data_IF_214166411403
#
_entry.id   IF_214166411403
#
_cell.length_a   1.000
_cell.length_b   1.000
_cell.length_c   1.000
_cell.angle_alpha   90.00
_cell.angle_beta   90.00
_cell.angle_gamma   90.00
#
_symmetry.space_group_name_H-M   'P 1'
#
loop_
_entity.id
_entity.type
_entity.pdbx_description
1 polymer ?
#
# COMPACT_ATOMS: atom_id res chain seq x y z
N UNK A 1 5.37 2.82 -28.18
CA UNK A 1 5.96 1.45 -27.14
C UNK A 1 5.56 1.85 -25.82
N UNK A 2 6.21 2.77 -25.12
CA UNK A 2 5.98 3.06 -23.50
C UNK A 2 4.53 3.43 -23.12
N UNK A 3 3.99 4.03 -24.08
CA UNK A 3 2.21 4.37 -24.23
C UNK A 3 1.41 2.98 -24.21
N UNK A 4 1.59 2.78 -25.03
CA UNK A 4 1.11 1.29 -25.45
C UNK A 4 0.96 0.36 -24.02
N UNK A 5 2.40 -0.26 -24.04
CA UNK A 5 2.68 -0.80 -22.90
C UNK A 5 2.12 -0.54 -21.49
N UNK A 6 1.96 1.02 -20.68
CA UNK A 6 1.26 1.52 -19.95
C UNK A 6 -0.05 1.15 -19.83
N UNK A 7 -0.67 1.86 -21.26
CA UNK A 7 -2.16 1.37 -21.39
C UNK A 7 -2.76 -0.10 -21.11
N UNK A 8 -1.79 -0.82 -21.50
CA UNK A 8 -1.87 -2.51 -21.39
C UNK A 8 -1.84 -2.80 -20.01
N UNK A 9 -0.84 -1.90 -19.40
CA UNK A 9 -0.20 -2.34 -18.03
C UNK A 9 -1.89 -2.09 -17.09
N UNK A 10 -2.80 -1.07 -17.40
CA UNK A 10 -3.77 -0.63 -16.79
C UNK A 10 -4.59 -1.36 -17.04
N UNK A 11 -5.05 -1.94 -18.22
CA UNK A 11 -5.99 -2.94 -18.94
C UNK A 11 -6.11 -4.02 -18.34
N UNK A 12 -4.56 -4.85 -18.27
CA UNK A 12 -4.80 -6.26 -17.70
C UNK A 12 -4.38 -5.89 -16.09
N UNK A 13 -5.05 -5.10 -15.10
CA UNK A 13 -4.35 -4.85 -14.12
C UNK A 13 -5.44 -5.66 -13.43
N UNK A 14 -5.20 -6.78 -12.62
CA UNK A 14 -4.38 -6.88 -11.80
C UNK A 14 -2.83 -7.80 -12.02
N UNK A 15 -2.59 -8.03 -12.86
CA UNK A 15 -2.24 -8.93 -13.88
C UNK A 15 -0.71 -8.39 -14.27
N UNK A 16 0.51 -8.04 -14.07
CA UNK A 16 1.58 -7.63 -14.39
C UNK A 16 2.91 -7.94 -15.19
N UNK A 17 2.83 -7.03 -16.28
CA UNK A 17 3.41 -7.27 -17.65
C UNK A 17 5.24 -7.39 -17.49
N UNK A 18 4.94 -8.70 -17.57
CA UNK A 18 6.73 -8.90 -17.70
C UNK A 18 7.44 -8.52 -18.31
N UNK A 19 9.07 -8.21 -18.19
CA UNK A 19 9.86 -7.94 -19.31
C UNK A 19 9.89 -8.83 -20.60
N UNK A 20 9.25 -10.25 -20.17
CA UNK A 20 9.11 -11.23 -21.10
C UNK A 20 8.39 -10.76 -21.68
N UNK A 21 7.00 -10.62 -21.11
CA UNK A 21 5.73 -10.20 -22.00
C UNK A 21 5.96 -8.96 -23.18
N UNK A 22 6.83 -7.80 -22.62
CA UNK A 22 7.26 -7.13 -22.99
C UNK A 22 7.63 -7.29 -24.42
N UNK A 23 9.19 -8.05 -24.62
CA UNK A 23 9.48 -8.61 -25.58
C UNK A 23 9.01 -8.93 -26.80
N UNK A 24 8.14 -9.95 -26.35
CA UNK A 24 7.26 -10.58 -26.63
C UNK A 24 6.16 -10.18 -27.52
N UNK A 25 5.22 -9.12 -27.09
CA UNK A 25 4.63 -8.14 -27.44
C UNK A 25 4.66 -6.67 -28.39
N UNK A 26 6.09 -6.44 -28.13
CA UNK A 26 6.61 -5.61 -29.35
C UNK A 26 7.46 -5.99 -30.15
N UNK A 27 7.75 -7.06 -30.32
CA UNK A 27 9.07 -8.06 -30.70
C UNK A 27 10.28 -7.72 -30.55
N UNK A 28 10.90 -6.51 -29.70
CA UNK A 28 12.34 -6.34 -29.03
C UNK A 28 12.79 -7.31 -28.49
N UNK A 29 14.65 -6.68 -28.75
CA UNK A 29 15.07 -7.36 -27.38
C UNK A 29 14.69 -7.75 -26.25
N UNK A 30 14.78 -8.79 -25.11
CA UNK A 30 14.72 -8.65 -23.83
C UNK A 30 15.14 -7.75 -23.22
N UNK A 31 16.78 -7.24 -23.60
CA UNK A 31 17.40 -6.01 -23.13
C UNK A 31 16.53 -4.76 -23.21
N UNK A 32 15.79 -4.44 -24.43
CA UNK A 32 15.07 -2.85 -24.69
C UNK A 32 14.08 -3.30 -23.88
N UNK A 33 13.09 -4.71 -23.67
CA UNK A 33 11.58 -4.90 -22.97
C UNK A 33 12.01 -4.31 -20.86
N UNK A 34 13.19 -4.95 -20.74
CA UNK A 34 13.70 -4.94 -18.89
C UNK A 34 13.75 -3.17 -19.08
N UNK A 35 14.03 -2.27 -20.13
CA UNK A 35 14.73 -1.23 -19.93
C UNK A 35 13.15 -0.35 -20.26
N UNK A 36 12.10 -0.70 -20.80
CA UNK A 36 10.86 0.45 -20.95
C UNK A 36 10.40 0.08 -20.02
N UNK A 37 10.35 -1.54 -19.01
CA UNK A 37 9.94 -2.01 -17.95
C UNK A 37 10.04 -0.71 -16.90
N UNK A 38 11.90 -0.88 -16.88
CA UNK A 38 12.17 -0.45 -15.75
C UNK A 38 11.65 1.57 -15.74
N UNK A 39 12.23 1.98 -16.76
CA UNK A 39 11.13 2.91 -17.45
C UNK A 39 9.82 3.24 -16.43
N UNK A 40 8.67 2.41 -16.96
CA UNK A 40 7.58 2.61 -16.23
C UNK A 40 7.35 2.74 -14.67
N UNK A 41 8.61 1.67 -13.99
CA UNK A 41 8.59 1.62 -12.54
C UNK A 41 8.85 3.12 -12.13
N UNK A 42 9.90 3.93 -12.86
CA UNK A 42 10.91 4.77 -12.53
C UNK A 42 9.74 6.12 -12.52
N UNK A 43 8.44 5.69 -13.45
CA UNK A 43 7.66 7.01 -14.30
C UNK A 43 6.26 6.50 -12.63
N UNK A 44 5.97 5.53 -13.00
CA UNK A 44 4.97 5.23 -11.94
C UNK A 44 5.53 5.68 -10.02
N UNK A 45 6.97 5.67 -9.83
CA UNK A 45 7.46 6.25 -8.76
C UNK A 45 7.09 7.88 -8.48
N UNK A 46 7.15 8.50 -9.85
CA UNK A 46 7.20 9.78 -9.69
C UNK A 46 5.77 10.19 -9.58
N UNK A 47 4.75 9.08 -10.57
CA UNK A 47 3.08 9.29 -10.60
C UNK A 47 2.63 8.77 -9.13
N UNK A 48 3.02 8.34 -8.29
CA UNK A 48 2.32 7.84 -7.52
C UNK A 48 2.42 8.67 -6.35
N UNK A 49 3.47 9.53 -6.64
CA UNK A 49 3.39 10.63 -5.45
C UNK A 49 2.41 11.63 -5.46
N UNK A 50 2.40 11.83 -6.89
CA UNK A 50 1.34 12.83 -7.18
C UNK A 50 -0.08 12.47 -7.31
N UNK A 51 -0.69 11.36 -6.94
CA UNK A 51 -1.92 10.78 -6.94
C UNK A 51 -1.94 10.74 -5.01
N UNK A 52 -1.03 10.44 -4.45
CA UNK A 52 -1.03 10.37 -3.16
C UNK A 52 -0.94 11.79 -2.47
N UNK A 53 -0.70 12.52 -3.13
CA UNK A 53 -1.35 14.01 -2.90
C UNK A 53 -2.56 14.31 -3.08
N UNK A 54 -3.03 14.07 -4.46
CA UNK A 54 -4.46 14.61 -4.76
C UNK A 54 -5.35 13.72 -4.34
N UNK A 55 -5.03 12.42 -3.68
CA UNK A 55 -5.74 11.72 -2.55
C UNK A 55 -6.07 11.89 -1.48
N UNK A 56 -4.90 12.80 -0.46
CA UNK A 56 -5.10 13.55 0.47
C UNK A 56 -5.81 14.40 0.69
N UNK A 57 -5.81 15.33 -0.25
CA UNK A 57 -6.80 16.41 -0.67
C UNK A 57 -8.09 16.37 -0.69
N UNK A 58 -8.48 15.12 -1.27
CA UNK A 58 -9.91 14.65 -1.28
C UNK A 58 -10.58 13.92 -0.13
N UNK A 59 -9.39 13.55 1.05
CA UNK A 59 -9.80 13.02 2.05
C UNK A 59 -9.64 13.75 2.62
N UNK A 60 -9.07 14.87 2.75
CA UNK A 60 -9.23 16.27 4.11
C UNK A 60 -10.71 17.15 3.27
N UNK A 61 -10.77 17.39 2.30
CA UNK A 61 -11.74 18.11 1.88
C UNK A 61 -13.24 16.99 2.03
N UNK A 62 -12.99 15.60 1.50
CA UNK A 62 -14.36 14.78 2.07
C UNK A 62 -14.90 14.82 3.96
N UNK A 63 -14.11 14.65 4.65
CA UNK A 63 -13.66 14.56 6.02
C UNK A 63 -13.90 15.73 6.99
N UNK A 64 -13.40 16.73 6.30
CA UNK A 64 -13.72 18.65 7.56
C UNK A 64 -14.40 18.37 8.06
N UNK A 65 -15.27 18.20 8.26
CA UNK A 65 -16.62 18.28 8.88
C UNK A 65 -17.74 17.30 9.40
N UNK A 66 -16.81 15.88 9.41
CA UNK A 66 -17.14 14.56 9.46
C UNK A 66 -17.10 14.26 10.65
N UNK A 67 -18.25 13.98 11.96
CA UNK A 67 -17.73 13.43 13.20
C UNK A 67 -18.09 11.59 12.72
N UNK A 68 -17.08 11.04 13.94
CA UNK A 68 -17.61 9.61 14.05
C UNK A 68 -18.44 9.54 15.51
N UNK A 69 -19.11 8.91 14.92
CA UNK A 69 -20.31 8.14 17.04
C UNK A 69 -18.96 7.45 17.80
N UNK A 70 -18.81 7.63 18.83
CA UNK A 70 -17.66 7.29 19.87
C UNK A 70 -17.91 6.02 19.93
N UNK A 71 -16.91 4.90 20.04
CA UNK A 71 -16.98 3.75 20.50
C UNK A 71 -18.10 3.33 21.72
N UNK A 72 -17.86 3.93 22.42
CA UNK A 72 -18.78 3.60 23.35
C UNK A 72 -20.55 3.59 23.53
N UNK A 73 -20.92 4.46 22.33
CA UNK A 73 -22.34 4.55 21.69
C UNK A 73 -22.77 3.31 20.90
N UNK A 74 -21.88 2.54 20.85
CA UNK A 74 -22.20 1.41 20.14
C UNK A 74 -22.80 1.11 18.84
N UNK A 75 -22.97 2.55 18.14
CA UNK A 75 -23.32 3.29 17.20
C UNK A 75 -22.66 2.43 15.59
N UNK A 76 -23.20 1.68 14.42
CA UNK A 76 -23.27 1.43 13.39
C UNK A 76 -22.06 2.66 12.14
N UNK A 77 -21.09 2.20 12.42
CA UNK A 77 -20.54 3.95 11.42
C UNK A 77 -20.58 3.90 9.92
N UNK A 78 -21.47 2.85 9.15
CA UNK A 78 -21.84 3.03 8.04
C UNK A 78 -23.40 3.10 7.38
N UNK A 79 -23.53 2.81 8.68
CA UNK A 79 -25.28 3.58 8.97
C UNK A 79 -25.21 5.76 9.28
N UNK A 80 -24.29 5.40 10.47
CA UNK A 80 -24.61 6.89 10.58
C UNK A 80 -23.88 7.57 9.38
N UNK A 81 -23.00 7.23 8.54
CA UNK A 81 -22.06 8.19 7.53
C UNK A 81 -22.78 8.39 5.89
N UNK A 82 -23.30 6.67 5.57
CA UNK A 82 -24.55 6.77 4.90
C UNK A 82 -22.59 6.05 3.39
N UNK A 83 -23.34 4.86 2.90
CA UNK A 83 -22.64 4.04 1.88
C UNK A 83 -21.57 5.07 1.23
N UNK A 84 -21.79 6.18 0.43
CA UNK A 84 -20.79 6.58 -0.24
C UNK A 84 -19.61 7.36 0.44
N UNK A 85 -19.59 7.91 1.78
CA UNK A 85 -18.73 8.36 2.71
C UNK A 85 -18.43 7.57 3.35
N UNK A 86 -18.54 6.27 3.33
CA UNK A 86 -18.00 5.11 4.38
C UNK A 86 -17.63 4.41 3.51
N UNK A 87 -17.75 4.18 1.91
CA UNK A 87 -16.80 3.71 1.11
C UNK A 87 -15.08 4.38 1.20
N UNK A 88 -15.12 5.74 1.36
CA UNK A 88 -13.90 6.87 1.16
C UNK A 88 -13.27 6.40 2.44
N UNK A 89 -13.74 6.08 3.50
CA UNK A 89 -12.67 5.62 4.57
C UNK A 89 -11.46 5.19 4.25
N UNK A 90 -10.24 5.24 4.30
CA UNK A 90 -8.53 4.45 4.37
C UNK A 90 -8.64 3.21 5.18
N UNK A 91 -8.28 2.24 4.75
CA UNK A 91 -7.76 1.17 5.74
C UNK A 91 -6.41 1.01 5.18
N UNK A 92 -5.36 0.74 6.55
CA UNK A 92 -4.46 0.37 6.57
C UNK A 92 -3.64 -0.78 7.33
N UNK A 93 -2.67 -1.56 6.36
CA UNK A 93 -2.28 -3.10 7.19
C UNK A 93 -0.61 -3.12 6.90
N UNK A 94 -0.81 -3.95 7.23
CA UNK A 94 0.88 -4.68 6.57
C UNK A 94 1.20 -5.60 7.00
N UNK A 95 1.81 -6.17 5.59
CA UNK A 95 1.99 -7.77 5.14
C UNK A 95 3.40 -8.27 4.62
N UNK A 96 4.06 -9.28 5.05
CA UNK A 96 4.53 -9.69 4.75
C UNK A 96 4.94 -10.17 2.87
N UNK A 97 5.30 -9.92 2.11
CA UNK A 97 5.60 -9.99 0.89
C UNK A 97 6.61 -11.34 0.42
N UNK A 98 7.44 -10.95 0.80
CA UNK A 98 8.55 -12.10 0.58
C UNK A 98 9.34 -12.40 2.36
N UNK A 99 9.49 -13.60 3.18
CA UNK A 99 10.08 -13.73 3.98
C UNK A 99 11.41 -14.51 4.02
N UNK A 100 11.85 -14.25 4.80
CA UNK A 100 13.04 -15.35 5.35
C UNK A 100 12.74 -16.51 5.61
N UNK A 101 13.16 -17.42 4.68
CA UNK A 101 13.01 -19.08 4.81
C UNK A 101 14.08 -19.34 5.49
N UNK A 102 13.90 -20.60 5.56
CA UNK A 102 14.76 -21.67 6.89
C UNK A 102 16.50 -21.82 6.16
N UNK A 103 15.92 -22.11 4.83
CA UNK A 103 17.02 -22.14 3.82
C UNK A 103 18.13 -20.89 3.99
N UNK A 104 17.39 -19.90 3.49
CA UNK A 104 18.31 -18.78 3.57
C UNK A 104 18.70 -18.07 5.16
N UNK A 105 18.24 -18.87 6.23
CA UNK A 105 18.75 -18.57 7.42
C UNK A 105 19.43 -19.68 7.79
N UNK A 106 20.16 -20.51 6.98
CA UNK A 106 21.10 -21.53 7.02
C UNK A 106 20.31 -22.26 8.33
N UNK A 107 19.11 -22.67 8.09
CA UNK A 107 18.32 -23.41 9.46
C UNK A 107 18.39 -22.84 10.84
N UNK A 108 18.73 -21.97 11.08
CA UNK A 108 18.74 -21.07 12.38
C UNK A 108 17.85 -20.99 12.77
N UNK A 109 17.62 -20.73 14.09
CA UNK A 109 16.24 -20.07 14.35
C UNK A 109 15.98 -18.49 13.82
N UNK A 110 14.74 -17.55 13.84
CA UNK A 110 14.80 -16.63 13.15
C UNK A 110 15.39 -15.29 14.13
N UNK A 111 15.46 -14.26 13.55
CA UNK A 111 16.17 -12.66 14.26
C UNK A 111 15.13 -12.81 15.54
N UNK A 112 15.25 -11.92 16.48
CA UNK A 112 14.73 -11.34 17.54
C UNK A 112 13.09 -12.20 17.43
N UNK A 113 11.95 -13.25 18.80
CA UNK A 113 11.59 -13.54 18.20
C UNK A 113 10.47 -12.76 18.39
N UNK A 114 9.50 -13.36 17.11
CA UNK A 114 7.72 -13.29 16.69
C UNK A 114 7.74 -12.05 15.85
N UNK A 115 6.69 -12.41 14.95
CA UNK A 115 5.95 -11.05 14.47
C UNK A 115 6.60 -11.14 13.10
N UNK A 116 5.82 -10.06 12.52
CA UNK A 116 6.40 -9.85 10.54
C UNK A 116 7.36 -9.34 10.89
N UNK A 117 7.65 -8.24 11.32
CA UNK A 117 9.08 -7.62 10.86
C UNK A 117 10.43 -8.71 11.01
N UNK A 118 10.14 -9.63 12.24
CA UNK A 118 11.04 -11.05 12.70
C UNK A 118 11.41 -11.45 11.35
N UNK A 119 9.92 -11.81 10.55
CA UNK A 119 9.80 -12.54 9.03
C UNK A 119 10.75 -12.05 8.06
N UNK A 120 11.39 -10.82 7.72
CA UNK A 120 11.65 -10.13 7.11
C UNK A 120 13.50 -10.17 7.14
N UNK A 121 14.05 -10.62 7.80
CA UNK A 121 15.33 -10.55 8.50
C UNK A 121 16.01 -11.61 8.51
N UNK A 122 17.18 -12.23 8.46
CA UNK A 122 17.84 -12.82 8.53
C UNK A 122 18.57 -12.97 10.50
N UNK A 123 18.34 -14.14 10.74
CA UNK A 123 19.40 -14.46 11.94
C UNK A 123 20.47 -13.36 12.00
N UNK A 124 20.69 -13.03 13.30
CA UNK A 124 21.84 -12.35 13.78
C UNK A 124 23.33 -12.91 13.62
N UNK A 125 23.29 -14.59 13.96
CA UNK A 125 24.54 -15.15 13.54
C UNK A 125 24.67 -15.42 11.96
N UNK A 126 23.84 -15.20 11.36
CA UNK A 126 24.22 -15.30 9.64
C UNK A 126 23.87 -13.92 8.99
N UNK A 127 23.96 -12.68 9.72
CA UNK A 127 23.98 -11.71 9.43
C UNK A 127 23.46 -10.42 9.54
N UNK A 128 22.39 -10.86 10.04
CA UNK A 128 20.88 -10.16 10.52
C UNK A 128 20.19 -9.10 9.32
N UNK A 129 20.35 -9.49 7.96
CA UNK A 129 20.63 -8.53 6.63
C UNK A 129 18.86 -8.75 6.51
N UNK A 130 18.36 -7.83 5.88
CA UNK A 130 16.95 -7.86 5.53
C UNK A 130 16.97 -8.68 4.22
N UNK A 131 16.33 -9.61 4.16
CA UNK A 131 16.28 -10.71 2.73
C UNK A 131 14.69 -10.69 2.17
N UNK A 132 13.70 -10.28 3.35
CA UNK A 132 12.86 -10.24 2.72
C UNK A 132 11.47 -8.81 2.67
N UNK A 133 10.53 -8.45 1.94
CA UNK A 133 9.97 -7.52 2.31
C UNK A 133 8.39 -7.04 3.14
N UNK A 134 8.74 -6.44 3.62
CA UNK A 134 7.62 -6.28 5.13
C UNK A 134 6.35 -4.85 3.97
N UNK A 135 5.75 -5.05 3.55
CA UNK A 135 4.49 -4.01 2.57
C UNK A 135 3.32 -3.19 3.87
N UNK A 136 3.70 -1.74 4.09
CA UNK A 136 2.20 -1.47 4.49
C UNK A 136 1.91 -1.03 3.44
N UNK A 137 -0.06 -1.02 3.59
CA UNK A 137 -0.68 -0.77 2.62
C UNK A 137 -1.99 0.13 3.04
N UNK A 138 -1.75 1.35 2.43
CA UNK A 138 -3.41 2.35 2.87
C UNK A 138 -3.76 2.42 1.09
N UNK A 139 -5.38 1.78 1.96
CA UNK A 139 -6.07 1.59 0.43
C UNK A 139 -7.67 1.62 1.67
N UNK A 140 -8.65 2.32 0.17
CA UNK A 140 -10.16 2.50 0.52
C UNK A 140 -10.76 1.85 -1.10
N UNK A 141 -12.01 1.68 -0.32
CA UNK A 141 -13.14 0.43 -1.04
C UNK A 141 -13.31 0.81 -2.69
N UNK A 142 -12.62 0.68 -3.52
CA UNK A 142 -12.94 0.87 -5.14
C UNK A 142 -12.51 2.14 -5.43
N UNK A 143 -11.45 2.09 -4.21
CA UNK A 143 -10.42 3.53 -4.80
C UNK A 143 -8.75 3.29 -4.69
N UNK A 144 -8.32 4.30 -4.14
CA UNK A 144 -6.80 4.30 -4.54
C UNK A 144 -6.08 3.17 -3.48
N UNK A 145 -4.91 2.71 -3.83
CA UNK A 145 -3.97 2.08 -3.06
C UNK A 145 -2.87 2.16 -2.81
N UNK A 146 -2.03 2.16 -2.20
CA UNK A 146 -0.50 2.72 -1.82
C UNK A 146 -0.08 1.92 -1.40
N UNK A 147 1.33 1.72 -1.89
CA UNK A 147 1.93 0.00 -1.16
C UNK A 147 3.40 0.44 -0.83
N UNK A 148 3.69 0.70 -0.18
CA UNK A 148 5.29 1.32 0.76
C UNK A 148 6.05 -0.04 1.32
N UNK A 149 7.38 0.06 0.62
CA UNK A 149 8.08 -0.60 1.67
C UNK A 149 8.68 -0.39 3.09
N UNK A 150 8.59 -1.36 3.48
CA UNK A 150 8.76 -0.88 5.01
C UNK A 150 10.38 -1.81 5.82
N UNK A 151 11.33 -0.99 6.63
CA UNK A 151 11.98 -2.24 7.36
C UNK A 151 11.03 -2.59 8.22
N UNK A 152 10.44 -2.11 9.22
CA UNK A 152 9.43 -2.73 10.13
C UNK A 152 8.10 -2.06 10.66
N UNK A 153 7.28 -2.45 11.83
CA UNK A 153 5.83 -2.09 12.12
C UNK A 153 5.66 -1.17 13.05
N UNK A 154 7.55 -0.25 13.20
CA UNK A 154 7.18 0.50 14.41
C UNK A 154 6.53 2.14 13.81
N UNK A 155 5.67 2.67 14.71
CA UNK A 155 5.03 4.17 15.01
C UNK A 155 6.35 5.27 14.25
N UNK A 156 7.55 5.11 14.32
CA UNK A 156 8.32 5.68 13.63
C UNK A 156 8.75 5.79 12.12
N UNK A 157 8.44 4.47 11.74
CA UNK A 157 8.47 4.33 10.14
C UNK A 157 7.14 4.34 9.62
N UNK A 158 5.80 3.77 10.37
CA UNK A 158 4.87 3.88 9.66
C UNK A 158 3.81 5.35 9.97
N UNK A 159 4.13 5.95 11.13
CA UNK A 159 3.62 6.98 11.04
C UNK A 159 3.49 8.39 10.26
N UNK A 160 4.88 8.08 9.89
CA UNK A 160 5.35 9.65 8.97
C UNK A 160 4.48 8.98 7.08
N UNK A 161 4.53 7.47 7.10
CA UNK A 161 3.95 7.07 5.66
C UNK A 161 2.30 7.31 5.70
N UNK A 162 1.78 7.18 6.73
CA UNK A 162 0.38 7.35 7.01
C UNK A 162 -0.36 9.11 7.29
N UNK A 163 0.56 9.71 7.82
CA UNK A 163 0.64 11.21 7.48
C UNK A 163 0.91 11.62 6.04
N UNK A 164 1.66 11.45 5.62
CA UNK A 164 1.61 11.71 4.25
C UNK A 164 0.75 11.32 2.81
N UNK A 165 0.24 10.22 3.15
CA UNK A 165 -1.51 9.62 2.71
C UNK A 165 -2.83 9.90 3.58
N UNK A 166 -2.92 10.20 4.43
CA UNK A 166 -4.01 10.42 5.18
C UNK A 166 -3.83 11.59 6.44
N UNK A 167 -4.90 12.61 6.15
CA UNK A 167 -4.85 13.65 7.22
C UNK A 167 -5.54 13.03 8.36
N UNK A 168 -4.89 13.71 9.25
CA UNK A 168 -5.46 14.01 10.63
C UNK A 168 -6.89 13.89 11.12
N UNK A 169 -7.81 14.47 9.96
CA UNK A 169 -8.84 14.90 10.53
C UNK A 169 -9.79 13.70 9.62
N UNK A 170 -9.13 13.16 9.07
CA UNK A 170 -9.47 11.79 8.35
C UNK A 170 -9.96 10.74 8.69
N UNK A 171 -10.84 9.99 9.23
CA UNK A 171 -10.89 8.51 9.33
C UNK A 171 -9.80 7.56 9.12
N UNK A 172 -9.75 6.83 9.60
CA UNK A 172 -8.67 5.28 9.48
C UNK A 172 -9.09 4.16 10.17
N UNK A 173 -9.15 3.05 9.66
CA UNK A 173 -9.31 1.80 9.95
C UNK A 173 -8.02 1.00 10.08
N UNK A 174 -8.09 -0.04 11.21
CA UNK A 174 -6.57 -0.71 10.87
C UNK A 174 -7.13 -2.06 11.43
N UNK A 175 -6.39 -3.00 11.83
CA UNK A 175 -6.06 -4.11 12.72
C UNK A 175 -5.37 -3.68 13.66
N UNK A 176 -5.56 -4.15 15.23
CA UNK A 176 -5.37 -4.10 16.73
C UNK A 176 -3.77 -3.93 16.48
N UNK A 177 -3.29 -4.48 15.51
CA UNK A 177 -1.41 -3.87 15.44
C UNK A 177 -0.92 -2.81 15.57
N UNK A 178 -1.69 -1.87 15.85
CA UNK A 178 -1.20 -0.18 15.75
C UNK A 178 -1.99 0.56 17.02
N UNK A 179 -1.74 0.41 18.10
CA UNK A 179 -2.09 1.31 19.56
C UNK A 179 -1.87 2.25 19.38
N UNK A 180 -0.48 2.94 19.09
CA UNK A 180 -0.10 4.34 18.58
C UNK A 180 -0.75 5.38 17.92
N UNK A 181 -1.64 4.70 16.99
CA UNK A 181 -2.64 5.81 16.00
C UNK A 181 -3.39 5.92 16.61
N UNK A 182 -4.63 5.97 17.61
CA UNK A 182 -5.03 6.64 18.45
C UNK A 182 -4.79 7.53 19.51
N UNK A 183 -3.42 7.46 19.80
CA UNK A 183 -2.80 8.87 19.86
C UNK A 183 -2.91 10.11 19.01
N UNK A 184 -2.80 9.71 17.67
CA UNK A 184 -2.39 10.80 16.29
C UNK A 184 -3.57 10.78 15.79
N UNK A 185 -4.75 9.99 15.20
CA UNK A 185 -6.12 9.82 14.55
C UNK A 185 -6.93 9.49 15.48
N UNK A 186 -7.68 10.57 16.05
CA UNK A 186 -8.87 10.70 16.50
C UNK A 186 -9.84 10.17 15.96
N UNK A 187 -9.75 9.67 14.96
CA UNK A 187 -10.88 9.10 14.33
C UNK A 187 -10.79 8.12 14.20
N UNK A 188 -9.34 7.49 14.67
CA UNK A 188 -8.92 6.03 14.35
C UNK A 188 -9.78 4.72 14.47
N UNK A 189 -9.76 3.62 14.43
CA UNK A 189 -11.01 2.41 14.28
C UNK A 189 -9.73 1.64 14.62
N UNK A 190 -10.20 0.77 15.02
CA UNK A 190 -9.13 -0.94 15.11
C UNK A 190 -10.21 -1.59 15.53
N UNK A 191 -10.23 -2.96 14.56
CA UNK A 191 -10.56 -3.90 14.88
C UNK A 191 -9.43 -5.21 15.17
N UNK A 192 -10.04 -5.95 16.14
CA UNK A 192 -9.06 -7.21 16.66
C UNK A 192 -9.63 -8.54 15.92
N UNK A 193 -8.79 -9.14 14.87
CA UNK A 193 -9.29 -10.43 13.96
C UNK A 193 -8.77 -11.79 15.22
N UNK A 194 -8.32 -11.55 16.14
CA UNK A 194 -7.79 -12.58 17.05
C UNK A 194 -8.87 -12.70 18.15
N UNK A 195 -9.74 -11.98 18.29
CA UNK A 195 -11.08 -12.23 19.24
C UNK A 195 -11.84 -12.89 19.34
N UNK A 196 -11.76 -14.26 20.48
CA UNK A 196 -12.23 -15.32 20.79
C UNK A 196 -14.12 -15.04 20.65
N UNK A 197 -14.67 -15.98 20.50
CA UNK A 197 -15.72 -16.25 20.59
C UNK A 197 -16.47 -15.54 21.99
N UNK A 198 -17.33 -14.38 22.57
CA UNK A 198 -17.58 -14.82 23.98
C UNK A 198 -18.56 -16.36 24.32
N UNK A 199 -18.95 -16.95 23.26
CA UNK A 199 -20.20 -17.78 23.69
C UNK A 199 -19.18 -18.71 24.02
N UNK A 200 -19.20 -19.52 25.20
CA UNK A 200 -18.68 -20.44 26.19
C UNK A 200 -18.54 -22.30 25.15
N UNK A 201 -19.81 -22.38 24.18
CA UNK A 201 -19.70 -23.61 23.02
C UNK A 201 -18.71 -23.20 22.15
N UNK A 202 -18.64 -22.22 21.46
CA UNK A 202 -17.69 -21.57 20.95
C UNK A 202 -16.14 -20.86 20.75
N UNK A 203 -15.79 -21.17 21.93
CA UNK A 203 -14.02 -20.53 22.47
C UNK A 203 -13.25 -20.59 21.30
N UNK A 204 -13.22 -21.64 20.79
CA UNK A 204 -11.98 -21.63 19.53
C UNK A 204 -12.44 -20.71 18.07
N UNK A 205 -13.58 -20.29 17.95
CA UNK A 205 -14.09 -19.81 17.08
C UNK A 205 -13.98 -18.51 17.29
N UNK A 206 -13.32 -17.53 15.96
CA UNK A 206 -12.96 -16.20 16.39
C UNK A 206 -14.15 -15.26 15.74
N UNK A 207 -14.90 -14.64 17.04
CA UNK A 207 -16.49 -13.84 16.73
C UNK A 207 -16.07 -12.77 15.37
N UNK A 208 -14.89 -12.11 15.00
CA UNK A 208 -15.44 -11.16 14.06
C UNK A 208 -14.54 -10.66 13.02
N UNK A 209 -15.26 -10.98 12.12
CA UNK A 209 -14.69 -10.39 10.87
C UNK A 209 -15.05 -8.83 10.56
N UNK A 210 -15.95 -8.06 11.10
CA UNK A 210 -16.15 -7.24 11.42
C UNK A 210 -16.97 -6.36 12.35
N UNK A 211 -16.83 -5.44 13.28
CA UNK A 211 -17.59 -5.27 14.58
C UNK A 211 -18.17 -3.35 13.78
N UNK A 212 -19.73 -2.98 14.05
CA UNK A 212 -19.83 -1.57 13.56
C UNK A 212 -19.82 -1.10 12.53
N UNK A 213 -19.66 -2.02 11.23
CA UNK A 213 -18.81 -1.29 10.05
C UNK A 213 -17.47 -1.38 10.12
N UNK A 214 -16.38 -1.64 11.21
CA UNK A 214 -15.10 -1.30 10.85
C UNK A 214 -14.58 -3.03 11.09
N UNK A 215 -13.87 -2.70 10.02
CA UNK A 215 -13.24 -4.22 9.26
C UNK A 215 -11.76 -3.72 8.71
N UNK A 216 -10.68 -4.51 8.70
CA UNK A 216 -9.89 -4.08 7.79
C UNK A 216 -9.80 -4.98 6.15
N UNK A 217 -10.54 -5.08 5.90
CA UNK A 217 -10.87 -6.58 4.41
C UNK A 217 -10.36 -5.38 3.24
N UNK A 218 -10.39 -4.59 3.13
CA UNK A 218 -9.94 -3.44 2.20
C UNK A 218 -8.29 -3.31 1.93
N UNK A 219 -7.48 -3.62 3.32
CA UNK A 219 -6.15 -3.48 3.01
C UNK A 219 -5.48 -4.87 2.87
N UNK A 220 -6.66 -6.03 2.97
CA UNK A 220 -5.99 -7.54 3.28
C UNK A 220 -6.46 -7.98 1.95
N UNK A 221 -7.49 -7.54 1.08
CA UNK A 221 -7.88 -7.88 -0.02
C UNK A 221 -6.98 -7.51 -1.34
N UNK A 222 -6.35 -5.98 -0.70
CA UNK A 222 -5.33 -5.33 -1.89
C UNK A 222 -3.99 -6.25 -1.60
N UNK A 223 -3.92 -6.97 -0.26
CA UNK A 223 -2.54 -7.37 0.19
C UNK A 223 -2.04 -9.38 -0.95
N UNK A 224 -3.66 -9.18 -0.93
CA UNK A 224 -4.29 -10.81 -1.23
C UNK A 224 -3.57 -10.56 -2.95
N UNK A 225 -4.04 -9.45 -3.59
CA UNK A 225 -3.94 -9.13 -4.87
C UNK A 225 -2.42 -8.56 -5.43
N UNK A 226 -1.81 -8.09 -4.09
CA UNK A 226 -0.29 -7.47 -4.26
C UNK A 226 0.61 -8.79 -4.27
N UNK A 227 0.48 -10.26 -3.72
CA UNK A 227 1.28 -10.90 -3.75
C UNK A 227 0.75 -12.21 -4.69
N UNK A 228 0.02 -12.13 -5.39
CA UNK A 228 -0.83 -12.18 -6.53
C UNK A 228 -0.05 -12.27 -7.91
N UNK A 229 -0.29 -10.48 -7.96
CA UNK A 229 0.86 -10.03 -8.99
C UNK A 229 2.43 -10.15 -8.60
N UNK A 230 3.02 -10.27 -7.26
CA UNK A 230 4.29 -10.42 -7.34
C UNK A 230 4.42 -11.34 -7.54
N UNK A 231 3.86 -12.38 -7.60
CA UNK A 231 4.32 -14.31 -8.17
C UNK A 231 4.68 -14.19 -9.23
N UNK A 232 4.39 -13.22 -10.38
CA UNK A 232 4.63 -13.36 -12.13
C UNK A 232 6.30 -12.75 -12.01
N UNK A 233 7.26 -12.09 -10.91
CA UNK A 233 8.27 -11.75 -10.57
C UNK A 233 9.41 -12.02 -10.36
N UNK A 234 8.90 -13.41 -9.63
CA UNK A 234 10.16 -13.50 -8.68
C UNK A 234 10.52 -13.02 -7.48
N UNK A 235 11.79 -14.06 -6.55
CA UNK A 235 12.28 -12.78 -5.82
C UNK A 235 12.54 -12.08 -6.00
N UNK A 236 12.60 -10.95 -5.54
CA UNK A 236 12.59 -9.27 -5.33
C UNK A 236 12.99 -8.86 -4.20
N UNK A 237 14.74 -8.37 -4.63
CA UNK A 237 15.45 -7.76 -3.64
C UNK A 237 14.86 -6.85 -3.09
N UNK A 238 14.82 -6.58 -1.36
CA UNK A 238 14.02 -5.61 -0.68
C UNK A 238 14.74 -4.01 -1.13
N UNK A 239 15.56 -4.04 -1.67
CA UNK A 239 16.51 -2.61 -1.85
C UNK A 239 15.59 -1.98 -3.12
N UNK A 240 14.92 -2.92 -4.22
CA UNK A 240 14.64 -2.55 -5.31
C UNK A 240 12.93 -2.90 -5.23
N UNK A 241 12.30 -3.41 -3.70
CA UNK A 241 10.94 -3.55 -3.95
C UNK A 241 9.58 -2.36 -3.75
N UNK A 242 10.51 -0.95 -3.58
CA UNK A 242 9.77 -0.20 -3.96
C UNK A 242 8.96 0.33 -5.25
N UNK A 243 9.68 0.19 -6.11
CA UNK A 243 9.73 0.48 -7.87
C UNK A 243 8.92 -0.68 -8.13
N UNK A 244 8.60 -1.76 -7.64
CA UNK A 244 7.37 -2.64 -8.03
C UNK A 244 6.23 -2.45 -6.98
N UNK A 245 6.32 -2.18 -6.10
CA UNK A 245 5.11 -1.62 -5.53
C UNK A 245 4.68 -0.27 -5.69
N UNK A 246 5.46 0.86 -6.14
CA UNK A 246 5.04 1.84 -6.84
C UNK A 246 4.52 1.92 -7.80
N UNK A 247 4.72 0.83 -8.87
CA UNK A 247 3.92 0.59 -9.79
C UNK A 247 2.65 0.32 -10.10
N UNK A 248 2.47 -0.99 -9.18
CA UNK A 248 1.34 -1.61 -9.00
C UNK A 248 0.08 -0.60 -8.02
N UNK A 249 0.51 0.55 -7.12
CA UNK A 249 -0.18 1.13 -6.37
C UNK A 249 -0.38 2.15 -7.37
N UNK A 250 0.29 3.03 -8.44
CA UNK A 250 0.39 3.64 -9.47
C UNK A 250 -1.13 2.87 -10.64
N UNK A 251 -0.90 2.04 -11.21
CA UNK A 251 -1.23 1.49 -12.00
C UNK A 251 -3.17 0.85 -11.42
N UNK A 252 -3.37 0.62 -9.93
CA UNK A 252 -4.77 0.43 -9.23
C UNK A 252 -5.14 1.72 -8.81
N UNK A 253 -4.19 3.30 -8.53
CA UNK A 253 -5.36 4.17 -8.58
C UNK A 253 -5.40 5.12 -9.32
N UNK A 254 -4.51 5.18 -10.58
CA UNK A 254 -4.84 5.85 -11.66
C UNK A 254 -5.70 5.13 -12.32
N UNK A 255 -6.62 4.11 -12.32
CA UNK A 255 -8.20 3.22 -12.61
C UNK A 255 -9.20 3.82 -11.92
N UNK A 256 -8.95 4.49 -10.34
CA UNK A 256 -9.91 4.81 -9.91
C UNK A 256 -10.00 6.53 -9.78
N UNK A 257 -8.88 6.85 -9.80
CA UNK A 257 -8.58 9.06 -10.42
C UNK A 257 -8.88 9.38 -11.56
N UNK A 258 -8.37 8.76 -12.79
CA UNK A 258 -8.42 8.70 -14.23
C UNK A 258 -7.03 9.39 -14.16
N UNK A 259 -6.70 9.27 -15.60
CA UNK A 259 -5.51 10.00 -16.16
C UNK A 259 -5.69 11.79 -16.44
N UNK A 260 -7.10 12.09 -16.90
CA UNK A 260 -7.11 13.24 -16.60
C UNK A 260 -7.43 14.11 -15.40
N UNK A 261 -8.07 13.76 -14.23
CA UNK A 261 -7.53 14.03 -12.58
C UNK A 261 -6.17 14.25 -12.38
N UNK A 262 -5.56 13.50 -13.22
CA UNK A 262 -4.17 13.57 -13.08
C UNK A 262 -3.20 14.61 -13.36
N UNK A 263 -3.62 14.92 -14.90
CA UNK A 263 -3.11 15.85 -15.58
C UNK A 263 -3.78 17.15 -15.22
N UNK A 264 -4.70 17.49 -15.30
CA UNK A 264 -4.89 18.43 -14.59
C UNK A 264 -4.33 18.80 -13.56
N UNK A 265 -4.40 18.06 -12.44
CA UNK A 265 -3.40 19.02 -11.61
C UNK A 265 -2.61 18.98 -11.57
N UNK A 266 -1.77 18.74 -12.54
CA UNK A 266 -0.14 18.93 -12.96
C UNK A 266 -0.25 20.43 -13.35
N UNK A 267 -1.23 20.52 -13.92
CA UNK A 267 -1.62 21.38 -15.59
C UNK A 267 -1.52 22.97 -14.72
N UNK A 268 -2.30 22.65 -13.57
CA UNK A 268 -3.52 23.55 -12.45
C UNK A 268 -2.07 24.06 -11.64
N UNK A 269 -0.89 23.16 -11.10
CA UNK A 269 0.07 23.38 -10.58
C UNK A 269 -0.13 22.79 -8.83
N UNK A 270 -1.39 22.03 -8.91
CA UNK A 270 -1.76 21.59 -7.17
C UNK A 270 -0.57 20.13 -7.39
N UNK A 271 0.06 19.86 -8.19
CA UNK A 271 1.26 19.44 -7.75
C UNK A 271 2.62 19.41 -8.77
N UNK A 272 3.51 19.57 -8.19
CA UNK A 272 4.84 19.97 -9.10
C UNK A 272 4.68 19.07 -10.26
N UNK A 273 4.80 19.75 -11.60
CA UNK A 273 5.14 19.40 -12.80
C UNK A 273 6.83 18.68 -13.02
N UNK A 274 6.89 17.84 -13.24
CA UNK A 274 8.20 17.04 -13.39
C UNK A 274 9.31 18.26 -14.03
N UNK A 275 8.74 18.72 -15.40
CA UNK A 275 9.28 19.46 -16.03
C UNK A 275 10.16 21.15 -15.48
N UNK A 276 9.59 21.19 -13.86
CA UNK A 276 10.41 22.32 -13.28
C UNK A 276 11.14 21.38 -12.00
N UNK A 277 10.97 20.26 -12.64
CA UNK A 277 12.47 20.26 -10.91
C UNK A 277 13.75 20.03 -12.03
N UNK A 278 13.44 20.04 -13.31
CA UNK A 278 15.50 19.85 -13.99
C UNK A 278 15.51 21.28 -14.49
N UNK A 279 16.07 22.41 -13.58
CA UNK A 279 16.74 23.26 -13.49
C UNK A 279 17.78 22.47 -13.20
N UNK A 280 18.46 21.63 -13.10
CA UNK A 280 19.42 20.58 -12.82
C UNK A 280 20.70 21.68 -13.77
N UNK A 281 21.30 22.33 -13.34
CA UNK A 281 22.23 23.35 -14.30
C UNK A 281 23.64 21.56 -14.61
N UNK A 282 23.36 21.18 -15.99
CA UNK A 282 24.17 20.46 -16.65
C UNK A 282 25.64 21.09 -16.46
N UNK A 283 26.20 21.15 -15.56
CA UNK A 283 28.29 21.31 -15.67
C UNK A 283 28.57 19.93 -15.42
N UNK A 284 28.59 18.90 -16.35
CA UNK A 284 29.39 17.91 -16.29
C UNK A 284 30.46 18.67 -17.72
N UNK A 285 31.70 19.04 -16.31
CA UNK A 285 32.80 18.76 -17.75
C UNK A 285 33.40 17.80 -17.55
#
# INVERSE_FOLDING_TARGET
MFGYILEESIIQFPKVLTSVEISKRLSISYKSARLLKQRIQVFSSHQVEKLRRIYYDDLKETFKDVTLPKVEDGKDIKKHLGKKLYRKIPHTDTAVLYSASQRSNQFRKRFRHGGLTASIYQSDSVGGRQIGTLVSTIATQNGCVFFDSIPDQKANTLGPLIRKTVPYESPLFSDEGYPWLYGIYKKHRAINHQAHSKDKRYKLARNRWSKLSVHNQVAEGNQRLLKSAFSAYCYIKPRYSTLYLNELSFIKSIQAVGMDTLVTAQRKGVVPNVSKIYNLTYNFK
#
